data_IF_078251952175
#
_entry.id   IF_078251952175
#
_cell.length_a   1.000
_cell.length_b   1.000
_cell.length_c   1.000
_cell.angle_alpha   90.00
_cell.angle_beta   90.00
_cell.angle_gamma   90.00
#
_symmetry.space_group_name_H-M   'P 1'
#
loop_
_entity.id
_entity.type
_entity.pdbx_description
1 polymer ?
#
# COMPACT_ATOMS: atom_id res chain seq x y z
N UNK A 1 1.14 -3.41 14.93
CA UNK A 1 2.22 -2.61 14.49
C UNK A 1 2.12 -1.34 14.41
N UNK A 2 2.53 0.17 15.15
CA UNK A 2 2.06 1.04 14.96
C UNK A 2 2.86 1.43 13.30
N UNK A 3 2.42 2.31 12.40
CA UNK A 3 2.43 2.93 11.26
C UNK A 3 2.68 4.67 10.86
N UNK A 4 2.51 5.07 11.49
CA UNK A 4 2.41 6.07 11.70
C UNK A 4 3.66 7.31 11.37
N UNK A 5 4.72 6.75 11.39
CA UNK A 5 5.76 7.56 10.92
C UNK A 5 6.14 7.25 9.41
N UNK A 6 5.52 5.64 8.91
CA UNK A 6 5.63 5.24 7.53
C UNK A 6 4.65 6.22 7.23
N UNK A 7 3.40 6.58 7.26
CA UNK A 7 2.30 7.34 6.92
C UNK A 7 2.90 8.65 6.89
N UNK A 8 3.38 9.09 7.81
CA UNK A 8 4.05 10.59 7.83
C UNK A 8 4.73 11.00 6.73
N UNK A 9 5.98 10.07 6.73
CA UNK A 9 6.69 10.25 5.35
C UNK A 9 6.17 10.04 4.23
N UNK A 10 5.34 8.61 3.87
CA UNK A 10 4.56 8.88 2.66
C UNK A 10 3.98 10.53 2.54
N UNK A 11 3.04 10.76 2.96
CA UNK A 11 2.07 12.00 2.68
C UNK A 11 2.92 13.20 2.91
N UNK A 12 4.01 13.36 3.44
CA UNK A 12 5.19 14.85 3.26
C UNK A 12 6.19 14.21 2.86
N UNK A 13 6.57 13.31 2.09
CA UNK A 13 7.38 13.34 1.07
C UNK A 13 6.88 14.08 -0.09
N UNK A 14 7.72 14.97 -0.02
CA UNK A 14 7.46 15.97 -1.53
C UNK A 14 8.36 15.33 -2.85
N UNK A 15 7.70 13.99 -2.57
CA UNK A 15 8.06 13.38 -3.98
C UNK A 15 6.79 12.84 -4.70
N UNK A 16 7.29 13.37 -5.86
CA UNK A 16 6.39 13.97 -7.10
C UNK A 16 5.61 12.47 -7.41
N UNK A 17 5.59 11.94 -6.90
CA UNK A 17 4.88 10.74 -7.18
C UNK A 17 3.66 11.17 -7.90
N UNK A 18 3.36 10.49 -9.21
CA UNK A 18 2.58 10.82 -9.85
C UNK A 18 1.86 9.79 -10.93
N UNK A 19 0.77 9.64 -11.35
CA UNK A 19 0.17 8.69 -11.50
C UNK A 19 1.22 8.00 -12.98
N UNK A 20 1.94 8.43 -13.33
CA UNK A 20 3.05 7.89 -14.05
C UNK A 20 3.83 7.36 -13.25
N UNK A 21 4.17 7.16 -12.41
CA UNK A 21 5.42 7.03 -11.15
C UNK A 21 4.43 5.60 -10.89
N UNK A 22 3.07 5.65 -10.35
CA UNK A 22 2.14 4.40 -9.69
C UNK A 22 2.16 3.50 -11.05
N UNK A 23 2.20 3.64 -12.32
CA UNK A 23 1.92 2.89 -13.48
C UNK A 23 2.80 2.13 -14.07
N UNK A 24 4.36 2.99 -13.99
CA UNK A 24 5.74 2.01 -13.85
C UNK A 24 5.87 1.30 -12.96
N UNK A 25 5.35 1.63 -11.75
CA UNK A 25 5.85 0.56 -10.29
C UNK A 25 4.64 -0.76 -10.74
N UNK A 26 2.83 -0.13 -11.23
CA UNK A 26 2.17 -1.50 -11.86
C UNK A 26 2.84 -2.31 -12.66
N UNK A 27 3.12 -1.62 -14.37
CA UNK A 27 4.25 -2.31 -15.34
C UNK A 27 5.14 -3.23 -14.58
N UNK A 28 6.36 -2.95 -13.99
CA UNK A 28 7.25 -3.30 -13.29
C UNK A 28 6.88 -4.65 -12.44
N UNK A 29 5.88 -4.38 -11.22
CA UNK A 29 5.12 -5.44 -10.88
C UNK A 29 4.38 -6.93 -11.75
N UNK A 30 3.67 -6.03 -12.88
CA UNK A 30 2.72 -7.31 -13.40
C UNK A 30 3.69 -8.26 -14.54
N UNK A 31 5.16 -8.01 -14.51
CA UNK A 31 5.75 -8.68 -15.15
C UNK A 31 5.99 -9.90 -14.21
N UNK A 32 5.69 -9.99 -13.01
CA UNK A 32 6.21 -11.07 -12.19
C UNK A 32 4.62 -11.51 -10.96
N UNK A 33 3.62 -10.45 -10.95
CA UNK A 33 2.68 -10.77 -10.49
C UNK A 33 1.11 -10.76 -11.04
N UNK A 34 -0.26 -10.79 -10.74
CA UNK A 34 -1.07 -10.50 -11.67
C UNK A 34 -1.15 -9.12 -10.15
N UNK A 35 -2.26 -7.89 -11.53
CA UNK A 35 -2.09 -6.60 -11.23
C UNK A 35 -3.18 -6.27 -11.41
N UNK A 36 -4.33 -5.98 -10.23
CA UNK A 36 -5.80 -5.64 -10.30
C UNK A 36 -6.15 -4.18 -9.72
N UNK A 37 -6.43 -3.05 -10.68
CA UNK A 37 -6.25 -1.99 -10.59
C UNK A 37 -7.76 -1.81 -10.37
N UNK A 38 -8.20 -1.00 -9.06
CA UNK A 38 -9.64 -0.44 -9.55
C UNK A 38 -9.69 0.68 -10.19
N UNK A 39 -10.16 0.75 -11.60
CA UNK A 39 -10.07 2.05 -12.36
C UNK A 39 -11.34 2.94 -12.31
N UNK A 40 -12.92 2.21 -11.36
CA UNK A 40 -13.57 3.36 -11.25
C UNK A 40 -13.31 4.63 -10.12
N UNK A 41 -12.69 4.03 -9.15
CA UNK A 41 -12.09 4.83 -7.83
C UNK A 41 -10.71 5.20 -8.18
N UNK A 42 -9.59 4.53 -8.90
CA UNK A 42 -8.26 4.91 -9.14
C UNK A 42 -7.40 5.25 -7.49
N UNK A 43 -7.81 4.39 -6.76
CA UNK A 43 -7.25 5.10 -5.27
C UNK A 43 -5.81 4.00 -5.14
N UNK A 44 -6.15 2.31 -5.11
CA UNK A 44 -5.33 1.14 -4.88
C UNK A 44 -5.33 0.05 -6.11
N UNK A 45 -4.22 -0.60 -6.26
CA UNK A 45 -4.40 -1.56 -6.78
C UNK A 45 -3.82 -2.67 -5.94
N UNK A 46 -4.37 -4.03 -5.98
CA UNK A 46 -4.06 -5.08 -5.43
C UNK A 46 -3.22 -6.16 -6.22
N UNK A 47 -2.01 -6.48 -5.22
CA UNK A 47 -0.90 -7.64 -5.45
C UNK A 47 -1.31 -8.90 -5.59
N UNK A 48 -1.31 -9.76 -6.71
CA UNK A 48 -2.15 -11.46 -6.64
C UNK A 48 -0.34 -11.96 -6.94
N UNK A 49 -0.33 -13.32 -6.18
CA UNK A 49 0.14 -14.44 -6.68
C UNK A 49 -0.65 -15.47 -6.34
N UNK A 50 -0.58 -16.31 -7.97
CA UNK A 50 -1.50 -17.77 -7.36
C UNK A 50 -2.57 -17.90 -6.96
N UNK A 51 -3.20 -16.74 -7.24
CA UNK A 51 -5.10 -16.59 -6.87
C UNK A 51 -4.87 -15.88 -5.89
N UNK A 52 -3.75 -15.53 -4.70
CA UNK A 52 -3.91 -14.93 -3.59
C UNK A 52 -3.57 -13.08 -3.78
N UNK A 53 -4.31 -12.20 -2.57
CA UNK A 53 -4.04 -11.02 -3.13
C UNK A 53 -2.41 -11.45 -1.64
N UNK A 54 -1.61 -10.48 -2.11
CA UNK A 54 -0.14 -10.43 -0.99
C UNK A 54 0.46 -9.70 -0.76
N UNK A 55 -0.74 -8.32 -1.21
CA UNK A 55 -0.22 -6.77 -1.36
C UNK A 55 -1.37 -5.89 -1.93
N UNK A 56 -1.17 -4.35 -1.40
CA UNK A 56 -2.17 -3.32 -1.91
C UNK A 56 -1.16 -2.40 -1.89
N UNK A 57 -1.43 -1.10 -3.04
CA UNK A 57 -0.45 -0.25 -3.34
C UNK A 57 -1.34 1.02 -3.07
N UNK A 58 -1.41 2.08 -3.07
CA UNK A 58 -2.21 3.73 -3.28
C UNK A 58 -1.35 4.36 -4.28
N UNK A 59 -2.70 4.99 -5.12
CA UNK A 59 -1.71 5.47 -6.40
C UNK A 59 -2.02 7.00 -6.08
N UNK A 60 -2.26 7.49 -4.70
CA UNK A 60 -1.78 8.76 -4.02
C UNK A 60 -0.78 9.05 -3.55
N UNK A 61 0.25 7.95 -2.88
CA UNK A 61 0.82 7.65 -2.10
C UNK A 61 2.03 6.40 -2.64
N UNK A 62 3.56 6.58 -2.64
CA UNK A 62 4.04 5.99 -2.66
C UNK A 62 4.67 4.72 -1.84
N UNK A 63 3.51 4.09 -1.26
CA UNK A 63 3.65 3.28 -0.09
C UNK A 63 2.88 1.83 -0.93
N UNK A 64 3.38 0.56 -0.18
CA UNK A 64 3.23 -0.60 -0.43
C UNK A 64 2.92 -1.17 1.07
N UNK A 65 1.66 -2.31 1.10
CA UNK A 65 1.90 -3.33 2.00
C UNK A 65 1.49 -4.40 1.60
N UNK A 66 3.03 -5.11 1.77
CA UNK A 66 3.20 -6.42 1.55
C UNK A 66 3.06 -7.60 2.53
N UNK A 67 2.85 -9.10 2.16
CA UNK A 67 3.23 -9.45 3.04
C UNK A 67 4.94 -10.41 3.37
N UNK A 68 5.19 -10.52 4.71
CA UNK A 68 6.52 -10.27 5.22
C UNK A 68 7.08 -11.85 4.17
N UNK A 69 6.23 -12.58 3.36
CA UNK A 69 7.24 -13.58 2.88
C UNK A 69 7.50 -13.29 1.67
N UNK A 70 6.37 -11.93 1.17
CA UNK A 70 6.82 -11.65 -0.56
C UNK A 70 7.88 -10.50 -0.47
N UNK A 71 8.06 -9.59 0.29
CA UNK A 71 8.39 -8.36 1.12
C UNK A 71 10.34 -8.62 0.09
N UNK A 72 10.65 -9.72 0.23
CA UNK A 72 12.25 -9.44 -0.77
C UNK A 72 11.98 -9.25 -1.59
N UNK A 73 11.42 -10.00 -2.53
CA UNK A 73 11.07 -10.61 -3.70
C UNK A 73 10.72 -9.07 -4.30
N UNK A 74 9.51 -9.07 -3.81
CA UNK A 74 8.60 -7.31 -4.38
C UNK A 74 9.92 -6.20 -4.85
N UNK A 75 10.47 -6.23 -3.11
CA UNK A 75 11.64 -4.96 -3.14
C UNK A 75 12.85 -5.24 -3.98
N UNK A 76 13.47 -6.10 -4.40
CA UNK A 76 13.97 -7.21 -5.85
C UNK A 76 13.25 -6.24 -6.90
N UNK A 77 12.61 -6.13 -7.15
CA UNK A 77 11.70 -6.18 -8.58
C UNK A 77 11.33 -4.68 -8.67
N UNK A 78 11.32 -4.07 -7.56
CA UNK A 78 11.48 -2.53 -7.33
C UNK A 78 12.60 -1.66 -6.75
N UNK A 79 13.05 -2.30 -7.10
CA UNK A 79 14.54 -2.19 -6.55
C UNK A 79 15.21 -0.69 -7.19
N UNK A 80 14.77 -0.34 -8.70
CA UNK A 80 15.01 1.35 -9.37
C UNK A 80 14.06 1.94 -8.69
N UNK A 81 12.61 2.35 -8.02
CA UNK A 81 12.00 2.75 -6.83
C UNK A 81 12.32 3.05 -5.48
N UNK A 82 13.08 4.18 -5.76
CA UNK A 82 13.62 4.30 -4.05
C UNK A 82 12.77 5.01 -3.43
N UNK A 83 11.47 5.32 -3.77
CA UNK A 83 10.58 6.09 -3.14
C UNK A 83 9.69 5.33 -2.61
N UNK A 84 9.03 3.96 -2.95
CA UNK A 84 8.53 3.56 -2.39
C UNK A 84 8.48 2.58 -0.95
N UNK A 85 7.90 3.38 0.04
CA UNK A 85 7.61 2.87 1.70
C UNK A 85 7.17 1.59 1.22
N UNK A 86 7.71 0.53 2.21
CA UNK A 86 6.90 -0.99 2.61
C UNK A 86 6.00 -1.34 4.33
N UNK A 87 5.11 -1.01 3.79
CA UNK A 87 4.53 -1.89 5.48
C UNK A 87 4.17 -3.19 5.29
N UNK A 88 5.36 -4.34 5.83
CA UNK A 88 5.40 -5.60 5.86
C UNK A 88 4.44 -5.52 6.71
N UNK A 89 3.77 -6.71 6.39
CA UNK A 89 2.69 -7.30 7.53
C UNK A 89 2.68 -9.30 7.09
N UNK A 90 2.73 -9.96 8.38
CA UNK A 90 2.05 -11.01 8.83
C UNK A 90 1.43 -11.69 7.24
N UNK A 91 0.32 -11.35 7.74
CA UNK A 91 -0.84 -11.56 6.61
C UNK A 91 -1.52 -10.29 6.40
N UNK A 92 -2.03 -10.06 5.16
CA UNK A 92 -2.84 -8.78 5.04
C UNK A 92 -3.89 -8.75 5.64
N UNK A 93 -4.46 -9.57 6.25
CA UNK A 93 -5.82 -9.58 6.95
C UNK A 93 -5.85 -9.28 8.66
N UNK A 94 -4.33 -9.80 8.72
CA UNK A 94 -4.18 -9.76 10.22
C UNK A 94 -4.25 -8.50 10.90
N UNK A 95 -5.15 -8.26 11.95
CA UNK A 95 -5.47 -6.78 12.57
C UNK A 95 -4.60 -6.23 13.96
N UNK A 96 -3.32 -5.98 13.26
CA UNK A 96 -2.87 -5.60 14.93
C UNK A 96 -1.76 -4.44 13.95
N UNK A 97 -2.05 -3.71 12.77
CA UNK A 97 -1.59 -2.16 12.64
C UNK A 97 -2.98 -1.24 13.37
N UNK A 98 -1.84 0.05 13.58
CA UNK A 98 -2.45 0.89 14.25
C UNK A 98 -1.87 2.55 13.80
N UNK A 99 -2.37 3.30 13.88
CA UNK A 99 -1.90 4.66 13.20
C UNK A 99 -2.19 6.08 14.46
N UNK A 100 -1.76 7.16 13.94
CA UNK A 100 -2.34 8.23 14.68
C UNK A 100 -3.41 8.92 13.76
N UNK A 101 -4.43 8.76 14.84
CA UNK A 101 -5.85 9.59 14.06
C UNK A 101 -5.60 10.69 13.34
N UNK A 102 -4.22 12.13 13.56
CA UNK A 102 -4.83 13.00 13.16
C UNK A 102 -3.91 13.12 11.66
N UNK A 103 -3.23 12.14 11.80
CA UNK A 103 -2.26 11.98 10.30
C UNK A 103 -2.93 11.12 9.41
N UNK A 104 -4.09 10.06 9.86
CA UNK A 104 -4.64 9.05 9.36
C UNK A 104 -6.14 9.81 8.76
N UNK A 105 -6.94 10.64 9.41
CA UNK A 105 -7.96 11.12 9.32
C UNK A 105 -7.85 12.91 8.24
N UNK A 106 -6.16 13.10 8.09
CA UNK A 106 -6.28 14.22 6.94
C UNK A 106 -5.98 14.02 5.90
N UNK A 107 -5.80 12.41 5.39
CA UNK A 107 -5.14 12.09 3.93
C UNK A 107 -6.05 10.79 3.43
N UNK A 108 -6.43 10.76 4.07
CA UNK A 108 -7.58 8.82 4.44
C UNK A 108 -8.36 9.25 4.40
N UNK A 109 -9.36 8.48 3.74
CA UNK A 109 -11.12 7.73 3.74
C UNK A 109 -11.33 7.13 5.43
N UNK A 110 -12.35 7.78 6.18
CA UNK A 110 -12.52 7.48 7.30
C UNK A 110 -13.33 5.69 7.62
N UNK A 111 -11.88 5.52 8.41
CA UNK A 111 -11.80 4.35 9.17
C UNK A 111 -12.23 4.33 10.98
N UNK A 112 -12.81 3.32 11.18
CA UNK A 112 -13.88 3.18 12.55
C UNK A 112 -12.89 3.03 13.90
N UNK A 113 -11.57 2.21 13.46
CA UNK A 113 -10.91 1.17 14.20
C UNK A 113 -8.93 1.61 14.14
N UNK A 114 -8.56 2.78 14.53
CA UNK A 114 -6.94 2.87 13.83
C UNK A 114 -6.37 2.35 14.73
N UNK A 115 -6.44 1.79 15.80
CA UNK A 115 -5.89 0.59 16.94
C UNK A 115 -5.44 -0.32 16.39
N UNK A 116 -6.54 -1.51 15.35
CA UNK A 116 -6.63 -2.58 15.19
C UNK A 116 -6.83 -2.45 14.08
N UNK A 117 -6.77 -2.25 13.33
CA UNK A 117 -7.03 -2.76 11.60
C UNK A 117 -6.00 -3.29 10.79
N UNK A 118 -6.09 -4.39 10.00
CA UNK A 118 -5.18 -5.18 8.79
C UNK A 118 -5.08 -3.70 7.34
N UNK A 119 -4.11 -4.34 6.27
CA UNK A 119 -3.66 -3.89 5.20
C UNK A 119 -5.02 -4.10 4.40
N UNK A 120 -5.58 -5.17 4.58
CA UNK A 120 -6.97 -4.93 4.17
C UNK A 120 -7.90 -4.28 4.21
N UNK A 121 -7.90 -4.16 5.49
CA UNK A 121 -8.95 -2.82 6.09
C UNK A 121 -8.68 -1.78 5.45
N UNK A 122 -7.44 -1.42 5.51
CA UNK A 122 -6.95 0.13 5.36
C UNK A 122 -7.42 -0.58 3.03
N UNK A 123 -7.66 -0.73 2.84
CA UNK A 123 -7.43 -0.89 1.05
C UNK A 123 -9.39 -1.16 1.25
N UNK A 124 -9.96 -1.31 1.92
CA UNK A 124 -11.69 -1.44 1.80
C UNK A 124 -11.52 -0.14 2.07
N UNK A 125 -11.49 0.44 3.21
CA UNK A 125 -12.20 2.02 3.53
C UNK A 125 -11.56 3.08 2.56
N UNK A 126 -10.24 3.17 1.79
CA UNK A 126 -9.75 3.71 1.11
C UNK A 126 -9.71 3.74 -0.29
N UNK A 127 -10.72 2.59 -0.97
CA UNK A 127 -11.19 2.25 -1.88
C UNK A 127 -12.64 2.80 -2.67
N UNK A 128 -12.97 3.15 -1.35
CA UNK A 128 -14.79 3.99 -1.70
C UNK A 128 -14.53 4.95 -2.03
#
# INVERSE_FOLDING_TARGET
>A
MNITETLRKVVHSNNYWKHSDFLSVMETLSSHYDIDIEIDSEKIAVIVLENKTIGYTCLNYPMIFIENKYASQVRNVLHTFNDVEYIIVDMISHQYLSVDSDIYNSYFDYMENLNAFSAEDFYFYNVT
#
